data_IF_659092306181
#
_entry.id   IF_659092306181
#
_cell.length_a   1.000
_cell.length_b   1.000
_cell.length_c   1.000
_cell.angle_alpha   90.00
_cell.angle_beta   90.00
_cell.angle_gamma   90.00
#
_symmetry.space_group_name_H-M   'P 1'
#
loop_
_entity.id
_entity.type
_entity.pdbx_description
1 polymer ?
#
# COMPACT_ATOMS: atom_id res chain seq x y z
N UNK A 1 6.38 -5.51 -14.96
CA UNK A 1 4.86 -4.93 -13.87
C UNK A 1 4.01 -5.98 -15.33
N UNK A 2 3.51 -7.08 -14.98
CA UNK A 2 1.73 -7.90 -15.18
C UNK A 2 0.76 -7.24 -15.27
N UNK A 3 0.57 -6.49 -16.32
CA UNK A 3 -1.26 -5.53 -16.15
C UNK A 3 -1.48 -4.74 -15.52
N UNK A 4 -0.64 -3.55 -15.88
CA UNK A 4 -0.86 -2.06 -15.53
C UNK A 4 -1.46 -1.83 -14.34
N UNK A 5 -1.40 -2.06 -13.38
CA UNK A 5 -1.89 -2.16 -11.88
C UNK A 5 -0.89 -1.08 -11.11
N UNK A 6 -1.36 -0.33 -10.44
CA UNK A 6 -0.48 0.00 -9.28
C UNK A 6 -0.10 -0.60 -8.24
N UNK A 7 1.04 -1.07 -7.89
CA UNK A 7 0.89 -1.91 -7.04
C UNK A 7 1.19 -1.18 -5.12
N UNK A 8 1.08 -2.05 -4.37
CA UNK A 8 1.02 -1.06 -2.65
C UNK A 8 1.84 -2.28 -2.42
N UNK A 9 2.81 -2.35 -1.39
CA UNK A 9 3.54 -2.98 -0.36
C UNK A 9 3.19 -2.55 1.07
N UNK A 10 2.52 -3.28 1.42
CA UNK A 10 2.83 -3.38 3.26
C UNK A 10 3.53 -3.90 4.45
N UNK A 11 4.74 -3.27 4.78
CA UNK A 11 5.79 -4.36 5.60
C UNK A 11 6.62 -3.36 6.67
N UNK A 12 6.72 -3.90 7.02
CA UNK A 12 7.89 -3.68 8.55
C UNK A 12 9.16 -2.64 7.79
N UNK A 13 9.39 -3.51 6.69
CA UNK A 13 10.65 -3.71 6.18
C UNK A 13 10.86 -3.69 4.75
N UNK A 14 11.79 -2.80 4.51
CA UNK A 14 11.72 -2.90 2.61
C UNK A 14 12.18 -4.48 2.20
N UNK A 15 11.78 -4.96 1.27
CA UNK A 15 12.08 -6.00 0.48
C UNK A 15 12.96 -6.02 -1.38
N UNK A 16 13.15 -7.06 -1.58
CA UNK A 16 13.51 -6.88 -2.88
C UNK A 16 12.63 -6.48 -3.94
N UNK A 17 10.83 -6.96 -3.50
CA UNK A 17 9.63 -6.62 -4.11
C UNK A 17 9.96 -4.56 -4.21
N UNK A 18 9.85 -4.28 -3.19
CA UNK A 18 9.70 -3.09 -2.76
C UNK A 18 10.87 -2.21 -4.04
N UNK A 19 11.87 -2.66 -4.23
CA UNK A 19 12.99 -1.89 -5.34
C UNK A 19 12.23 -2.35 -6.97
N UNK A 20 11.66 -3.17 -6.86
CA UNK A 20 11.78 -4.03 -8.22
C UNK A 20 9.80 -3.54 -9.05
N UNK A 21 9.19 -4.35 -8.04
CA UNK A 21 7.68 -4.39 -8.40
C UNK A 21 7.12 -3.66 -7.21
N UNK A 22 6.88 -2.74 -6.19
CA UNK A 22 6.26 -1.92 -5.44
C UNK A 22 6.47 -0.59 -5.86
N UNK A 23 5.43 -0.08 -6.70
CA UNK A 23 4.63 1.37 -7.03
C UNK A 23 4.75 2.56 -5.41
N UNK A 24 4.15 2.01 -4.51
CA UNK A 24 3.92 2.71 -3.26
C UNK A 24 4.69 1.80 -2.20
N UNK A 25 5.25 2.25 -1.34
CA UNK A 25 5.78 1.34 -0.21
C UNK A 25 4.66 1.63 1.08
N UNK A 26 4.41 1.36 2.24
CA UNK A 26 3.51 1.47 3.35
C UNK A 26 4.34 0.89 4.21
N UNK A 27 5.34 1.69 4.94
CA UNK A 27 5.68 1.02 6.29
C UNK A 27 5.11 0.78 7.13
N UNK A 28 5.13 -0.56 7.98
CA UNK A 28 4.26 -0.63 9.08
C UNK A 28 3.80 -1.93 9.57
N UNK A 29 3.15 -2.15 10.29
CA UNK A 29 2.20 -3.06 10.58
C UNK A 29 0.68 -3.68 9.39
N UNK A 30 -0.02 -4.54 8.60
CA UNK A 30 -0.44 -4.58 7.64
C UNK A 30 -1.70 -4.38 8.38
N UNK A 31 -2.20 -4.94 10.01
CA UNK A 31 -2.95 -4.60 10.46
C UNK A 31 -3.46 -3.06 10.75
N UNK A 32 -2.68 -2.37 10.61
CA UNK A 32 -2.96 -0.45 11.08
C UNK A 32 -2.84 0.01 10.13
N UNK A 33 -1.88 -0.42 8.77
CA UNK A 33 -1.79 0.20 7.54
C UNK A 33 -3.16 -0.27 6.89
N UNK A 34 -3.76 -1.20 6.83
CA UNK A 34 -5.26 -1.32 6.11
C UNK A 34 -6.19 -0.70 6.95
N UNK A 35 -6.50 -0.32 7.80
CA UNK A 35 -7.30 0.12 8.52
C UNK A 35 -7.27 1.65 8.22
N UNK A 36 -6.08 2.16 8.47
CA UNK A 36 -6.08 3.34 7.69
C UNK A 36 -6.08 3.88 6.38
N UNK A 37 -5.65 2.71 5.27
CA UNK A 37 -6.17 2.92 4.05
C UNK A 37 -7.50 2.98 3.64
N UNK A 38 -8.38 1.92 4.13
CA UNK A 38 -9.71 1.72 4.52
C UNK A 38 -10.13 2.93 4.58
N UNK A 39 -10.09 3.80 5.65
CA UNK A 39 -10.72 4.90 6.67
C UNK A 39 -10.59 5.95 5.45
N UNK A 40 -8.78 6.34 4.97
CA UNK A 40 -9.33 7.54 3.90
C UNK A 40 -9.83 7.49 3.07
N UNK A 41 -9.83 5.89 2.01
CA UNK A 41 -10.70 5.94 0.91
C UNK A 41 -12.12 6.13 1.45
N UNK A 42 -13.44 5.93 2.22
CA UNK A 42 -14.20 6.23 2.75
C UNK A 42 -14.39 7.72 2.97
N UNK A 43 -13.17 8.62 3.49
CA UNK A 43 -13.31 9.86 3.84
C UNK A 43 -13.58 10.43 2.10
N UNK A 44 -12.34 9.99 0.84
CA UNK A 44 -11.91 10.31 0.05
C UNK A 44 -13.53 10.03 -1.22
N UNK A 45 -14.42 9.25 -0.48
CA UNK A 45 -15.74 8.51 -1.30
C UNK A 45 -16.90 9.54 -0.67
N UNK A 46 -17.10 10.32 0.24
CA UNK A 46 -17.88 11.45 0.88
C UNK A 46 -17.75 12.40 0.78
N UNK A 47 -16.36 13.03 0.12
CA UNK A 47 -16.05 14.31 -0.27
C UNK A 47 -16.37 14.83 -1.28
#
# INVERSE_FOLDING_TARGET
KQAGSKTIEINLERTALTDHITDIFLQGKASEKVSQVVSAVKQLREA
#
